data_IF_294592683397
#
_entry.id   IF_294592683397
#
_cell.length_a   1.000
_cell.length_b   1.000
_cell.length_c   1.000
_cell.angle_alpha   90.00
_cell.angle_beta   90.00
_cell.angle_gamma   90.00
#
_symmetry.space_group_name_H-M   'P 1'
#
loop_
_entity.id
_entity.type
_entity.pdbx_description
1 polymer ?
#
# COMPACT_ATOMS: atom_id res chain seq x y z
N UNK A 1 6.77 -27.04 -1.15
CA UNK A 1 5.77 -25.54 -0.50
C UNK A 1 4.69 -25.65 -0.32
N UNK A 2 4.27 -25.56 0.84
CA UNK A 2 2.78 -25.52 1.21
C UNK A 2 2.65 -24.03 1.05
N UNK A 3 1.54 -24.32 -0.02
CA UNK A 3 0.96 -22.23 -0.40
C UNK A 3 0.52 -21.69 0.74
N UNK A 4 -0.38 -22.30 1.61
CA UNK A 4 -0.69 -21.56 2.77
C UNK A 4 0.01 -21.16 3.78
N UNK A 5 1.64 -21.97 4.03
CA UNK A 5 2.59 -21.84 4.96
C UNK A 5 3.28 -20.56 4.87
N UNK A 6 3.25 -20.21 3.11
CA UNK A 6 4.20 -18.67 2.20
C UNK A 6 3.24 -18.04 2.60
N UNK A 7 2.13 -18.16 2.42
CA UNK A 7 1.48 -16.63 2.55
C UNK A 7 0.76 -16.35 4.08
N UNK A 8 1.31 -17.36 4.91
CA UNK A 8 1.63 -16.95 6.34
C UNK A 8 2.45 -16.26 6.85
N UNK A 9 4.15 -17.26 6.45
CA UNK A 9 5.13 -16.00 6.14
C UNK A 9 5.04 -15.07 5.46
N UNK A 10 4.74 -14.62 4.51
CA UNK A 10 4.81 -13.41 3.93
C UNK A 10 3.42 -12.35 5.08
N UNK A 11 3.14 -12.66 5.69
CA UNK A 11 2.09 -11.75 6.01
C UNK A 11 2.87 -11.27 7.80
N UNK A 12 4.09 -11.50 8.39
CA UNK A 12 4.86 -11.39 8.87
C UNK A 12 6.32 -10.55 8.30
N UNK A 13 6.03 -10.17 7.02
CA UNK A 13 7.24 -9.20 6.33
C UNK A 13 6.85 -7.83 6.69
N UNK A 14 8.06 -7.16 6.87
CA UNK A 14 7.80 -5.80 7.12
C UNK A 14 7.35 -4.83 6.53
N UNK A 15 6.73 -3.47 6.76
CA UNK A 15 6.14 -2.63 5.48
C UNK A 15 7.04 -1.91 5.53
N UNK A 16 7.45 -1.53 3.98
CA UNK A 16 8.52 -0.55 3.59
C UNK A 16 8.99 0.66 4.57
N UNK A 17 10.02 1.27 4.82
CA UNK A 17 10.13 2.02 5.27
C UNK A 17 9.67 3.61 4.70
N UNK A 18 9.42 4.87 5.80
CA UNK A 18 8.54 5.80 4.76
C UNK A 18 7.18 5.97 4.29
N UNK A 19 6.28 5.00 4.99
CA UNK A 19 4.83 4.74 4.92
C UNK A 19 4.13 5.31 5.57
N UNK A 20 3.60 6.44 5.45
CA UNK A 20 2.89 7.22 6.17
C UNK A 20 1.44 7.43 6.22
N UNK A 21 0.41 8.21 6.65
CA UNK A 21 -1.01 8.32 5.79
C UNK A 21 -1.76 6.88 6.78
N UNK A 22 -3.43 6.87 6.28
CA UNK A 22 -4.07 5.22 6.72
C UNK A 22 -5.05 5.05 6.10
N UNK A 23 -5.63 3.80 6.11
CA UNK A 23 -6.40 3.84 5.30
C UNK A 23 -7.70 3.78 5.15
N UNK A 24 -8.28 5.03 3.99
CA UNK A 24 -8.94 5.69 4.00
C UNK A 24 -10.15 4.96 3.43
N UNK A 25 -10.41 3.25 3.48
CA UNK A 25 -11.49 2.46 2.79
C UNK A 25 -12.01 2.79 1.72
N UNK A 26 -10.80 3.55 0.77
CA UNK A 26 -10.91 3.40 -0.85
C UNK A 26 -12.06 2.79 -1.41
N UNK A 27 -11.58 0.97 -1.64
CA UNK A 27 -11.73 -0.16 -1.70
C UNK A 27 -11.08 -0.44 -2.99
N UNK A 28 -10.02 0.35 -3.03
CA UNK A 28 -9.34 0.07 -4.59
C UNK A 28 -8.55 -1.53 -4.12
N UNK A 29 -7.81 -1.60 -3.12
CA UNK A 29 -6.93 -2.62 -2.77
C UNK A 29 -8.31 -4.11 -2.79
N UNK A 30 -8.78 -4.09 -2.57
CA UNK A 30 -10.23 -5.08 -2.69
C UNK A 30 -10.35 -5.49 -4.36
N UNK A 31 -9.79 -5.51 -5.20
CA UNK A 31 -10.08 -5.35 -6.31
C UNK A 31 -8.47 -6.16 -6.81
N UNK A 32 -7.69 -6.35 -6.04
CA UNK A 32 -6.01 -6.77 -6.37
C UNK A 32 -5.69 -8.46 -5.33
N UNK A 33 -5.10 -9.07 -5.74
CA UNK A 33 -5.17 -9.54 -7.44
C UNK A 33 -6.42 -9.87 -8.05
N UNK A 34 -7.32 -10.18 -7.41
CA UNK A 34 -8.95 -11.19 -7.46
C UNK A 34 -9.68 -10.05 -6.61
N UNK A 35 -10.96 -9.82 -7.22
CA UNK A 35 -12.42 -8.97 -6.35
C UNK A 35 -12.86 -10.03 -5.36
N UNK A 36 -12.34 -9.06 -4.15
CA UNK A 36 -13.04 -9.39 -2.74
C UNK A 36 -14.50 -9.58 -2.67
N UNK A 37 -14.60 -10.77 -2.16
CA UNK A 37 -16.28 -11.09 -1.86
C UNK A 37 -16.56 -10.56 -0.85
N UNK A 38 -16.09 -9.37 -0.35
CA UNK A 38 -16.45 -8.19 0.89
C UNK A 38 -16.74 -7.10 -0.09
N UNK A 39 -15.95 -6.67 -0.63
CA UNK A 39 -15.92 -5.00 -1.00
C UNK A 39 -17.22 -4.98 -2.02
N UNK A 40 -18.20 -3.34 -1.20
CA UNK A 40 -19.21 -3.46 -1.50
C UNK A 40 -19.73 -2.04 -1.92
N UNK A 41 -20.79 -1.85 -3.08
CA UNK A 41 -20.73 -0.66 -3.53
C UNK A 41 -21.74 0.16 -2.57
N UNK A 42 -21.52 1.38 -2.07
CA UNK A 42 -22.83 2.02 -1.43
C UNK A 42 -23.57 3.12 -2.72
N UNK A 43 -25.06 3.55 -2.30
CA UNK A 43 -25.86 4.33 -3.03
C UNK A 43 -25.09 5.57 -4.12
N UNK A 44 -24.18 6.14 -3.70
CA UNK A 44 -23.13 7.38 -4.53
C UNK A 44 -22.34 6.37 -4.96
N UNK A 45 -22.44 5.10 -5.86
CA UNK A 45 -21.32 4.31 -6.30
C UNK A 45 -19.61 4.36 -5.97
N UNK A 46 -19.57 4.55 -4.50
CA UNK A 46 -18.31 4.24 -3.79
C UNK A 46 -17.95 3.13 -3.39
N UNK A 47 -17.63 2.51 -3.48
CA UNK A 47 -16.59 1.22 -3.10
C UNK A 47 -15.53 1.20 -1.78
N UNK A 48 -16.37 0.12 -1.02
CA UNK A 48 -16.15 0.53 0.37
C UNK A 48 -15.34 -1.18 0.71
N UNK A 49 -14.96 -1.31 1.77
CA UNK A 49 -14.58 -2.60 2.22
C UNK A 49 -15.77 -3.02 3.58
N UNK A 50 -16.28 -3.89 3.88
CA UNK A 50 -17.32 -4.28 4.50
C UNK A 50 -17.24 -5.08 6.13
N UNK A 51 -15.75 -5.46 5.83
CA UNK A 51 -14.94 -6.05 7.05
C UNK A 51 -13.81 -5.07 7.37
N UNK A 52 -13.96 -4.16 7.03
CA UNK A 52 -13.07 -2.99 7.55
C UNK A 52 -12.46 -2.73 9.16
N UNK A 53 -13.30 -3.25 9.92
CA UNK A 53 -12.88 -3.22 11.39
C UNK A 53 -11.98 -4.92 11.32
N UNK A 54 -12.81 -6.04 11.00
CA UNK A 54 -12.03 -7.24 10.83
C UNK A 54 -11.14 -7.70 9.68
N UNK A 55 -10.52 -6.95 9.29
CA UNK A 55 -9.54 -6.57 8.42
C UNK A 55 -8.39 -7.96 8.60
N UNK A 56 -8.16 -9.02 7.81
CA UNK A 56 -7.14 -9.44 8.10
C UNK A 56 -6.08 -8.45 7.72
N UNK A 57 -4.63 -9.44 8.26
CA UNK A 57 -3.35 -8.65 8.39
C UNK A 57 -2.92 -8.39 6.96
N UNK A 58 -3.16 -9.58 6.33
CA UNK A 58 -2.69 -8.77 4.49
C UNK A 58 -3.45 -7.33 4.21
N UNK A 59 -4.21 -7.62 4.62
CA UNK A 59 -5.11 -6.00 4.03
C UNK A 59 -5.12 -5.00 5.08
N UNK A 60 -4.94 -4.79 6.37
CA UNK A 60 -3.89 -4.00 7.02
C UNK A 60 -2.86 -3.44 7.16
N UNK A 61 -1.99 -4.39 6.46
CA UNK A 61 -0.29 -4.24 5.68
C UNK A 61 -0.10 -3.41 4.29
N UNK A 62 -1.07 -3.51 3.60
CA UNK A 62 -1.28 -3.31 2.43
C UNK A 62 -1.42 -1.56 2.22
N UNK A 63 -0.96 -0.73 1.47
CA UNK A 63 0.50 -1.38 0.35
C UNK A 63 1.55 -1.94 1.48
N UNK A 64 2.38 -2.03 1.07
CA UNK A 64 3.65 -2.72 2.20
C UNK A 64 4.89 -2.52 1.27
N UNK A 65 4.79 -1.76 0.20
CA UNK A 65 5.79 -1.01 -0.23
C UNK A 65 5.61 0.11 -1.29
N UNK A 66 6.32 0.94 -1.82
CA UNK A 66 5.71 1.80 -2.70
C UNK A 66 5.44 1.46 -4.56
N UNK A 67 5.71 0.58 -4.63
CA UNK A 67 5.44 -0.36 -6.13
C UNK A 67 3.84 -1.07 -5.36
N UNK A 68 3.30 -1.79 -4.35
CA UNK A 68 2.14 -2.02 -4.47
C UNK A 68 1.13 -0.76 -4.22
N UNK A 69 1.58 0.41 -4.01
CA UNK A 69 0.77 1.57 -3.97
C UNK A 69 0.68 2.30 -4.84
N UNK A 70 1.50 2.23 -5.97
CA UNK A 70 1.87 2.37 -7.08
C UNK A 70 0.05 2.18 -8.11
N UNK A 71 -0.29 0.59 -7.43
CA UNK A 71 -1.41 0.14 -8.22
C UNK A 71 -2.51 1.05 -7.91
N UNK A 72 -2.93 1.56 -6.73
CA UNK A 72 -3.95 2.22 -5.89
C UNK A 72 -3.77 3.70 -5.63
N UNK A 73 -2.93 4.18 -6.12
CA UNK A 73 -1.96 5.68 -5.40
C UNK A 73 -3.27 6.82 -5.89
N UNK A 74 -4.32 6.52 -7.19
CA UNK A 74 -5.00 7.92 -7.18
C UNK A 74 -6.20 7.81 -5.95
N UNK A 75 -6.17 6.42 -4.83
CA UNK A 75 -7.53 6.45 -4.36
C UNK A 75 -6.79 6.08 -2.86
N UNK A 76 -5.81 5.66 -2.67
CA UNK A 76 -5.47 4.92 -1.26
C UNK A 76 -5.00 6.47 -0.49
N UNK A 77 -5.36 6.07 0.98
CA UNK A 77 -4.97 7.58 1.44
C UNK A 77 -3.64 7.00 2.75
N UNK A 78 -2.95 5.96 2.22
CA UNK A 78 -1.45 6.06 2.53
C UNK A 78 -0.35 6.99 1.00
N UNK A 79 0.61 6.86 1.71
CA UNK A 79 1.70 7.58 0.83
C UNK A 79 3.00 6.88 1.57
N UNK A 80 3.88 7.00 0.69
CA UNK A 80 5.59 6.90 0.73
C UNK A 80 6.21 7.76 0.08
N UNK A 81 6.91 8.34 1.10
CA UNK A 81 8.06 9.15 1.20
C UNK A 81 9.33 8.56 0.35
N UNK A 82 9.87 8.89 -0.56
CA UNK A 82 11.15 8.34 -1.78
C UNK A 82 11.84 8.59 -0.64
N UNK A 83 12.84 7.63 -0.45
CA UNK A 83 13.80 8.07 0.84
C UNK A 83 15.39 7.47 -0.44
N UNK A 84 15.13 8.41 -1.48
CA UNK A 84 16.15 8.89 -2.43
C UNK A 84 16.16 10.12 -3.04
N UNK A 85 16.54 10.94 -2.09
CA UNK A 85 17.20 12.11 -2.16
C UNK A 85 18.51 11.95 -1.91
N UNK A 86 19.39 11.19 -2.21
CA UNK A 86 20.71 11.54 -2.14
C UNK A 86 20.81 12.66 -2.84
N UNK A 87 21.16 13.83 -2.09
CA UNK A 87 21.66 14.90 -2.63
C UNK A 87 22.82 15.26 -3.34
N UNK A 88 22.52 14.95 -4.07
CA UNK A 88 23.63 15.85 -5.32
C UNK A 88 23.77 16.90 -5.61
N UNK A 89 24.30 17.26 -4.32
CA UNK A 89 23.95 18.66 -4.37
C UNK A 89 25.83 19.11 -3.41
N UNK A 90 26.55 19.35 -4.86
CA UNK A 90 27.66 19.62 -4.58
C UNK A 90 28.47 19.79 -5.79
N UNK A 91 28.47 20.40 -6.61
CA UNK A 91 29.82 20.92 -7.65
C UNK A 91 29.62 22.44 -7.71
N UNK A 92 29.72 23.03 -6.66
CA UNK A 92 30.34 24.38 -6.65
C UNK A 92 31.85 24.61 -7.10
N UNK A 93 32.24 25.21 -7.79
CA UNK A 93 33.17 26.09 -7.86
C UNK A 93 34.54 25.17 -7.82
N UNK A 94 35.28 25.50 -9.22
CA UNK A 94 36.69 26.41 -9.22
C UNK A 94 37.87 26.10 -10.28
N UNK A 95 37.89 26.53 -11.47
CA UNK A 95 39.28 26.86 -12.01
C UNK A 95 39.51 27.96 -12.67
N UNK A 96 40.11 29.16 -11.86
CA UNK A 96 41.01 30.11 -12.18
C UNK A 96 40.90 30.22 -14.28
#
# INVERSE_FOLDING_TARGET
>A
MNKKLKRTLTSLFPVEEGRTGSCNNCGACCHLPYRCVFLKTAEDNKEYCSIYTVRPPNCRKFPRTAEEHQLVEDTCGFEFKDSKIVVEASSGNNTK
#
